data_IF_209164517113
#
_entry.id   IF_209164517113
#
_cell.length_a   1.000
_cell.length_b   1.000
_cell.length_c   1.000
_cell.angle_alpha   90.00
_cell.angle_beta   90.00
_cell.angle_gamma   90.00
#
_symmetry.space_group_name_H-M   'P 1'
#
loop_
_entity.id
_entity.type
_entity.pdbx_description
1 polymer ?
#
# COMPACT_ATOMS: atom_id res chain seq x y z
N UNK A 1 -17.80 6.55 -17.95
CA UNK A 1 -16.71 7.48 -17.54
C UNK A 1 -15.73 6.41 -17.35
N UNK A 2 -14.29 6.04 -17.81
CA UNK A 2 -13.17 5.19 -16.74
C UNK A 2 -11.88 6.41 -16.62
N UNK A 3 -12.47 6.76 -15.40
CA UNK A 3 -11.15 7.22 -14.67
C UNK A 3 -10.07 6.47 -14.16
N UNK A 4 -9.68 6.10 -14.99
CA UNK A 4 -8.20 5.10 -14.03
C UNK A 4 -7.61 6.02 -13.13
N UNK A 5 -7.54 5.55 -11.67
CA UNK A 5 -7.41 6.82 -10.69
C UNK A 5 -5.87 7.04 -11.12
N UNK A 6 -5.33 8.01 -10.51
CA UNK A 6 -4.33 8.91 -10.71
C UNK A 6 -3.03 8.30 -9.82
N UNK A 7 -1.58 8.22 -10.51
CA UNK A 7 -0.54 7.74 -9.79
C UNK A 7 -0.67 8.88 -8.90
N UNK A 8 -0.82 10.12 -8.30
CA UNK A 8 -0.91 10.79 -7.55
C UNK A 8 -1.78 10.45 -6.09
N UNK A 9 -2.95 9.94 -6.84
CA UNK A 9 -3.69 9.25 -5.66
C UNK A 9 -3.32 7.71 -5.13
N UNK A 10 -2.46 7.16 -5.59
CA UNK A 10 -2.31 5.93 -4.85
C UNK A 10 -0.91 6.19 -4.16
N UNK A 11 -0.23 7.25 -4.43
CA UNK A 11 1.03 8.27 -3.80
C UNK A 11 0.61 8.48 -2.94
N UNK A 12 -0.49 9.22 -2.44
CA UNK A 12 -1.00 9.51 -1.39
C UNK A 12 -1.59 8.49 -0.22
N UNK A 13 -1.47 7.24 -1.12
CA UNK A 13 -1.79 6.03 -0.12
C UNK A 13 -0.47 5.83 0.56
N UNK A 14 0.96 6.03 -0.15
CA UNK A 14 2.03 5.86 0.97
C UNK A 14 1.91 6.12 2.08
N UNK A 15 2.64 5.44 2.80
CA UNK A 15 2.77 5.39 4.06
C UNK A 15 1.89 5.30 5.08
N UNK A 16 0.72 5.43 4.40
CA UNK A 16 -0.59 5.48 4.97
C UNK A 16 -1.51 4.31 5.31
N UNK A 17 -2.03 3.93 6.58
CA UNK A 17 -2.14 2.64 7.29
C UNK A 17 -3.93 2.43 6.71
N UNK A 18 -3.27 1.31 6.09
CA UNK A 18 -4.58 0.11 5.16
C UNK A 18 -5.84 -0.07 5.43
N UNK A 19 -6.09 -0.09 7.16
CA UNK A 19 -7.25 0.10 8.28
C UNK A 19 -7.74 1.41 8.23
N UNK A 20 -6.87 2.16 7.81
CA UNK A 20 -8.13 3.92 7.33
C UNK A 20 -8.22 3.92 6.29
N UNK A 21 -8.26 3.33 5.43
CA UNK A 21 -8.42 3.94 4.04
C UNK A 21 -9.78 3.48 4.18
N UNK A 22 -10.15 4.50 2.53
CA UNK A 22 -11.50 4.21 2.22
C UNK A 22 -11.82 3.30 1.33
N UNK A 23 -12.88 2.67 1.13
CA UNK A 23 -13.32 1.49 0.03
C UNK A 23 -13.19 2.32 -1.40
N UNK A 24 -13.02 3.40 -1.71
CA UNK A 24 -12.54 4.26 -2.78
C UNK A 24 -11.27 4.21 -2.98
N UNK A 25 -10.25 4.32 -2.16
CA UNK A 25 -8.67 4.47 -1.69
C UNK A 25 -8.22 2.84 -1.96
N UNK A 26 -8.99 1.71 -1.15
CA UNK A 26 -8.55 0.52 -1.84
C UNK A 26 -8.65 -0.40 -2.91
N UNK A 27 -9.81 0.44 -3.75
CA UNK A 27 -9.70 0.11 -4.98
C UNK A 27 -8.74 0.74 -6.15
N UNK A 28 -8.11 1.71 -5.81
CA UNK A 28 -7.09 2.46 -6.11
C UNK A 28 -6.02 1.97 -5.75
N UNK A 29 -5.73 1.24 -4.77
CA UNK A 29 -4.33 0.43 -4.11
C UNK A 29 -4.18 -0.55 -4.89
N UNK A 30 -5.81 -1.18 -5.06
CA UNK A 30 -5.76 -2.80 -5.92
C UNK A 30 -5.76 -2.73 -7.09
N UNK A 31 -6.13 -1.41 -7.67
CA UNK A 31 -5.57 -1.30 -9.17
C UNK A 31 -4.58 -1.12 -9.75
N UNK A 32 -3.69 -0.76 -8.83
CA UNK A 32 -2.20 -0.17 -9.15
C UNK A 32 -1.36 -1.49 -8.25
N UNK A 33 -1.84 -2.21 -8.06
CA UNK A 33 -1.43 -3.63 -7.12
C UNK A 33 -1.41 -4.48 -8.07
N UNK A 34 -2.17 -4.33 -9.36
CA UNK A 34 -2.51 -5.31 -10.43
C UNK A 34 -2.30 -4.54 -12.07
N UNK A 35 -1.87 -3.53 -11.68
CA UNK A 35 -1.33 -2.38 -12.72
C UNK A 35 -0.46 -1.55 -12.47
N UNK A 36 0.61 -1.64 -11.00
CA UNK A 36 1.40 -0.70 -11.00
C UNK A 36 2.32 -1.23 -12.39
N UNK A 37 2.84 -2.23 -12.63
CA UNK A 37 3.74 -2.23 -13.69
C UNK A 37 3.61 -1.42 -14.88
N UNK A 38 2.43 -1.19 -15.19
CA UNK A 38 2.00 -0.41 -16.83
C UNK A 38 2.54 0.93 -15.93
N UNK A 39 2.06 1.60 -14.88
CA UNK A 39 3.09 2.92 -14.70
C UNK A 39 4.21 2.75 -13.82
N UNK A 40 4.61 2.47 -13.68
CA UNK A 40 5.93 2.14 -13.16
C UNK A 40 6.19 2.20 -11.11
N UNK A 41 4.38 1.67 -11.13
CA UNK A 41 4.49 1.68 -9.38
C UNK A 41 4.36 0.23 -9.07
N UNK A 42 5.22 0.27 -7.95
CA UNK A 42 5.07 -0.63 -7.00
C UNK A 42 4.47 -0.25 -5.98
N UNK A 43 3.14 -1.10 -5.61
CA UNK A 43 2.33 -1.48 -3.98
C UNK A 43 2.84 -2.57 -3.52
N UNK A 44 3.14 -2.66 -1.93
CA UNK A 44 3.38 -3.44 -1.45
C UNK A 44 2.73 -2.87 0.15
N UNK A 45 2.60 -3.61 0.73
CA UNK A 45 1.48 -4.16 1.77
C UNK A 45 2.15 -4.36 2.90
N UNK A 46 2.82 -3.57 3.66
CA UNK A 46 3.53 -4.08 5.05
C UNK A 46 2.74 -4.16 5.70
N UNK A 47 2.42 -5.51 6.26
CA UNK A 47 2.12 -5.80 7.72
C UNK A 47 2.92 -6.02 9.06
N UNK A 48 2.78 -4.96 9.70
CA UNK A 48 3.48 -4.42 10.69
C UNK A 48 2.76 -5.39 11.80
N UNK A 49 1.71 -6.48 11.58
CA UNK A 49 1.53 -7.59 12.41
C UNK A 49 2.33 -8.24 13.02
N UNK A 50 2.89 -7.72 14.66
CA UNK A 50 3.69 -9.06 15.17
C UNK A 50 2.75 -10.15 14.66
N UNK A 51 4.05 -10.96 14.06
CA UNK A 51 3.20 -12.45 14.19
C UNK A 51 2.98 -13.17 15.87
N UNK A 52 3.65 -12.31 16.50
CA UNK A 52 3.13 -12.74 18.28
C UNK A 52 1.94 -12.19 18.36
N UNK A 53 1.52 -11.50 18.10
CA UNK A 53 -0.07 -11.09 18.05
C UNK A 53 -1.03 -11.75 17.79
N UNK A 54 -0.72 -12.21 16.18
CA UNK A 54 -1.51 -13.24 15.97
C UNK A 54 -1.55 -14.32 16.21
N UNK A 55 -0.51 -15.00 16.98
CA UNK A 55 0.00 -16.15 17.62
C UNK A 55 -1.16 -16.19 19.04
N UNK A 56 -0.73 -14.99 19.33
CA UNK A 56 -1.73 -14.40 20.94
C UNK A 56 -3.73 -14.85 20.66
N UNK A 57 -3.28 -14.97 19.57
CA UNK A 57 -5.47 -15.03 19.18
C UNK A 57 -5.81 -16.07 19.18
N UNK A 58 -6.69 -16.29 20.54
CA UNK A 58 -7.40 -17.47 21.19
C UNK A 58 -8.53 -17.63 20.29
N UNK A 59 -8.91 -16.67 19.26
CA UNK A 59 -10.09 -17.00 18.50
C UNK A 59 -10.24 -16.47 17.24
N UNK A 60 -10.74 -16.73 15.86
CA UNK A 60 -10.88 -16.22 14.87
C UNK A 60 -11.51 -14.60 14.78
N UNK A 61 -12.30 -14.20 15.25
CA UNK A 61 -12.58 -12.99 15.33
C UNK A 61 -11.70 -12.27 16.41
N UNK A 62 -10.44 -12.84 17.36
CA UNK A 62 -9.57 -11.81 17.94
C UNK A 62 -8.64 -11.63 16.68
N UNK A 63 -8.22 -13.06 15.98
CA UNK A 63 -7.10 -12.93 15.09
C UNK A 63 -7.71 -11.86 13.80
N UNK A 64 -8.93 -11.57 13.62
CA UNK A 64 -9.73 -10.68 12.28
C UNK A 64 -9.46 -9.32 13.16
N UNK A 65 -9.80 -9.18 14.73
CA UNK A 65 -9.65 -7.79 14.94
C UNK A 65 -8.07 -6.96 15.48
N UNK A 66 -7.10 -8.47 15.43
CA UNK A 66 -5.77 -8.01 15.43
C UNK A 66 -5.36 -7.30 14.38
N UNK A 67 -5.62 -8.62 13.39
CA UNK A 67 -5.16 -8.14 11.73
C UNK A 67 -5.89 -6.82 11.39
N UNK A 68 -6.93 -6.46 11.54
CA UNK A 68 -8.10 -5.34 11.79
C UNK A 68 -7.28 -4.36 12.43
N UNK A 69 -5.99 -4.25 13.17
CA UNK A 69 -5.18 -3.28 14.17
C UNK A 69 -4.33 -3.55 14.50
N UNK A 70 -3.24 -3.92 13.50
CA UNK A 70 -1.72 -4.06 12.61
C UNK A 70 -1.77 -3.39 12.26
N UNK A 71 -1.91 -2.12 12.34
CA UNK A 71 -1.49 -1.10 10.94
C UNK A 71 -0.76 -1.20 10.28
N UNK A 72 -0.76 -2.02 9.12
CA UNK A 72 -0.40 -2.69 7.90
C UNK A 72 -0.42 -1.45 7.20
N UNK A 73 0.90 -1.00 6.74
CA UNK A 73 1.15 0.30 6.27
C UNK A 73 1.35 0.11 4.53
N UNK A 74 0.80 0.44 3.93
CA UNK A 74 0.92 0.62 2.17
C UNK A 74 1.73 1.41 2.18
N UNK A 75 2.76 0.52 1.19
CA UNK A 75 3.78 1.22 0.71
C UNK A 75 3.58 1.20 -0.75
N UNK A 76 4.05 2.69 -1.65
CA UNK A 76 4.35 2.95 -2.70
C UNK A 76 5.33 3.31 -2.94
N UNK A 77 5.89 2.48 -3.86
CA UNK A 77 7.54 2.69 -4.78
C UNK A 77 7.31 3.11 -6.41
N UNK A 78 7.46 4.28 -6.62
CA UNK A 78 7.72 4.57 -7.74
C UNK A 78 8.64 4.23 -8.42
N UNK A 79 9.46 3.98 -9.40
CA UNK A 79 10.79 3.71 -10.43
C UNK A 79 11.42 4.72 -10.09
N UNK A 80 10.42 6.17 -10.47
CA UNK A 80 10.89 7.62 -10.65
C UNK A 80 11.79 8.42 -9.38
N UNK A 81 11.13 7.46 -8.43
CA UNK A 81 11.53 8.12 -7.16
C UNK A 81 13.28 7.32 -6.59
N UNK A 82 13.58 6.35 -7.41
CA UNK A 82 15.13 6.15 -7.80
C UNK A 82 15.40 7.67 -8.82
N UNK A 83 16.31 8.38 -7.95
CA UNK A 83 17.29 9.42 -8.78
C UNK A 83 18.11 8.47 -9.82
N UNK A 84 17.33 8.86 -10.98
CA UNK A 84 18.41 8.31 -12.30
C UNK A 84 19.26 9.62 -12.43
N UNK A 85 20.25 8.70 -11.45
CA UNK A 85 21.92 9.51 -11.97
C UNK A 85 21.72 9.89 -13.56
N UNK A 86 21.31 10.78 -13.64
CA UNK A 86 21.61 11.37 -15.14
C UNK A 86 21.30 12.68 -15.21
N UNK A 87 22.17 13.85 -14.05
CA UNK A 87 21.78 15.41 -14.01
C UNK A 87 22.99 15.25 -13.25
N UNK A 88 24.70 15.22 -13.72
CA UNK A 88 25.12 16.22 -13.69
C UNK A 88 26.61 16.06 -14.54
N UNK A 89 26.70 16.11 -15.40
CA UNK A 89 28.17 16.12 -16.54
C UNK A 89 27.51 17.84 -17.37
N UNK A 90 27.82 19.08 -17.05
CA UNK A 90 28.25 20.17 -17.47
C UNK A 90 29.68 20.91 -16.49
#
# INVERSE_FOLDING_TARGET
MSQSPSVESVMALNGRIFATLSPDEVKVQEFYRVQGRKYDVAVSIISLAEPAELAKASSRADADEIMRRANSTVSVVRSSDFPSTTEEMR
#
